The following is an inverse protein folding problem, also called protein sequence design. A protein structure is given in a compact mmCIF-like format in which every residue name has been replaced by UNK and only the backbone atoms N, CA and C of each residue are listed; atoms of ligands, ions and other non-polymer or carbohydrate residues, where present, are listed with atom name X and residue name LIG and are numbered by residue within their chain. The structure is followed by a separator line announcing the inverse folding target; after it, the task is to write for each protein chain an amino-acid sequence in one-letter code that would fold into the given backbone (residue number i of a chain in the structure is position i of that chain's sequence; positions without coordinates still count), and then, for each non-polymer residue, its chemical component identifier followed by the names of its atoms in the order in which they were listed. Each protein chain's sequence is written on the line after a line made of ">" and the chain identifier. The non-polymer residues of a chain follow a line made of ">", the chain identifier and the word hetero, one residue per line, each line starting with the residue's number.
data_IF_422579683124
#
_entry.id   IF_422579683124
#
_cell.length_a   1.000
_cell.length_b   1.000
_cell.length_c   1.000
_cell.angle_alpha   90.00
_cell.angle_beta   90.00
_cell.angle_gamma   90.00
#
_symmetry.space_group_name_H-M   'P 1'
#
loop_
_entity.id
_entity.type
_entity.pdbx_description
1 polymer ?
#
# COMPACT_ATOMS: atom_id res chain seq x y z
N UNK A 1 49.00 -44.98 -16.53
CA UNK A 1 48.44 -44.24 -15.04
C UNK A 1 47.69 -43.69 -15.58
N UNK A 2 46.12 -43.68 -14.58
CA UNK A 2 44.92 -43.02 -14.75
C UNK A 2 44.96 -41.58 -14.30
N UNK A 3 44.74 -40.14 -15.18
CA UNK A 3 44.70 -38.93 -14.83
C UNK A 3 43.23 -38.64 -14.95
N UNK A 4 42.19 -38.76 -14.23
CA UNK A 4 40.76 -38.49 -14.48
C UNK A 4 41.17 -36.71 -14.06
N UNK A 5 40.66 -35.81 -15.04
CA UNK A 5 40.72 -34.11 -14.86
C UNK A 5 38.92 -34.07 -14.36
N UNK A 6 39.15 -33.87 -13.16
CA UNK A 6 37.90 -33.54 -11.94
C UNK A 6 37.20 -32.17 -12.61
N UNK A 7 36.03 -32.02 -12.93
CA UNK A 7 35.27 -31.16 -12.71
C UNK A 7 35.45 -30.05 -11.74
N UNK A 8 35.77 -28.90 -12.02
CA UNK A 8 35.44 -28.27 -11.16
C UNK A 8 35.18 -26.95 -12.16
N UNK A 9 33.22 -26.86 -12.11
CA UNK A 9 32.33 -26.16 -12.54
C UNK A 9 31.08 -26.17 -12.14
N UNK A 10 30.85 -25.96 -10.64
CA UNK A 10 30.13 -25.49 -10.16
C UNK A 10 29.74 -24.42 -8.45
N UNK A 11 30.51 -23.47 -8.77
CA UNK A 11 30.51 -22.69 -7.87
C UNK A 11 30.01 -20.85 -7.81
N UNK A 12 29.60 -20.84 -9.14
CA UNK A 12 28.91 -19.62 -8.83
C UNK A 12 27.19 -19.29 -9.22
N UNK A 13 27.18 -20.33 -8.96
CA UNK A 13 25.17 -19.95 -8.52
C UNK A 13 24.53 -20.10 -7.35
N UNK A 14 25.68 -19.88 -6.17
CA UNK A 14 24.52 -20.20 -5.13
C UNK A 14 24.91 -18.39 -4.33
N UNK A 15 25.36 -17.64 -5.22
CA UNK A 15 25.95 -16.51 -4.32
C UNK A 15 25.22 -15.26 -4.90
N UNK A 16 24.62 -15.47 -5.89
CA UNK A 16 23.46 -14.93 -6.64
C UNK A 16 22.32 -15.03 -5.92
N UNK A 17 21.65 -15.98 -5.21
CA UNK A 17 20.68 -16.75 -5.30
C UNK A 17 20.57 -15.60 -3.31
N UNK A 18 21.29 -15.90 -2.94
CA UNK A 18 21.42 -15.17 -1.56
C UNK A 18 21.22 -13.62 -1.64
N UNK A 19 21.79 -13.21 -2.41
CA UNK A 19 21.96 -11.81 -3.04
C UNK A 19 20.78 -10.92 -3.44
N UNK A 20 19.78 -11.72 -4.04
CA UNK A 20 18.81 -11.60 -4.67
C UNK A 20 17.39 -12.06 -3.47
N UNK A 21 17.86 -12.73 -2.84
CA UNK A 21 16.97 -13.44 -1.64
C UNK A 21 16.91 -12.43 -1.00
N UNK A 22 18.05 -11.73 -0.33
CA UNK A 22 18.17 -10.65 1.05
C UNK A 22 17.42 -9.07 0.11
N UNK A 23 17.58 -8.47 -0.72
CA UNK A 23 17.47 -7.53 -1.21
C UNK A 23 15.72 -7.61 -1.89
N UNK A 24 15.17 -8.87 -1.89
CA UNK A 24 13.70 -9.01 -1.61
C UNK A 24 13.43 -8.93 -0.79
N UNK A 25 13.92 -9.24 0.24
CA UNK A 25 13.50 -9.40 2.10
C UNK A 25 13.93 -7.89 2.73
N UNK A 26 15.23 -6.82 2.03
CA UNK A 26 15.04 -5.40 2.76
C UNK A 26 14.18 -5.06 2.49
N UNK A 27 13.63 -4.91 0.33
CA UNK A 27 12.56 -4.56 0.02
C UNK A 27 11.08 -4.64 0.74
N UNK A 28 10.74 -6.44 1.06
CA UNK A 28 9.39 -6.10 1.43
C UNK A 28 9.33 -6.08 3.03
N UNK A 29 10.02 -5.69 4.03
CA UNK A 29 10.51 -5.31 4.92
C UNK A 29 10.15 -3.38 5.31
N UNK A 30 11.01 -2.95 4.24
CA UNK A 30 10.70 -1.48 3.89
C UNK A 30 9.14 -1.04 3.59
N UNK A 31 8.76 -1.89 2.29
CA UNK A 31 7.29 -1.79 2.15
C UNK A 31 6.16 -2.38 3.72
N UNK A 32 6.45 -3.09 4.42
CA UNK A 32 5.87 -3.44 5.34
C UNK A 32 6.10 -2.20 6.48
N UNK A 33 6.90 -1.78 6.85
CA UNK A 33 6.87 -0.46 7.47
C UNK A 33 6.44 0.92 7.18
N UNK A 34 6.11 1.34 5.60
CA UNK A 34 6.38 2.14 5.22
C UNK A 34 4.19 1.91 4.88
N UNK A 35 3.98 0.64 4.70
CA UNK A 35 2.47 0.33 5.01
C UNK A 35 1.83 0.30 6.67
N UNK A 36 2.48 0.15 7.26
CA UNK A 36 2.69 0.40 8.85
C UNK A 36 2.24 1.53 9.23
N UNK A 37 2.94 2.63 8.96
CA UNK A 37 3.40 3.90 9.46
C UNK A 37 1.51 4.55 8.65
N UNK A 38 1.49 4.04 7.22
CA UNK A 38 0.26 4.52 6.88
C UNK A 38 -0.73 3.90 7.38
N UNK A 39 -0.92 3.04 8.17
CA UNK A 39 -1.95 2.32 8.78
C UNK A 39 -2.28 2.83 9.85
N UNK A 40 -1.29 3.38 10.64
CA UNK A 40 -1.22 4.49 11.86
C UNK A 40 -2.13 5.51 11.89
N UNK A 41 -2.16 6.38 10.95
CA UNK A 41 -3.06 7.45 10.07
C UNK A 41 -4.73 7.13 9.86
N UNK A 42 -4.96 5.82 10.32
CA UNK A 42 -6.10 5.41 10.17
C UNK A 42 -6.89 5.56 11.52
N UNK A 43 -7.96 6.19 11.58
CA UNK A 43 -8.62 5.70 12.90
C UNK A 43 -8.49 4.07 13.45
N UNK A 44 -8.69 3.81 15.08
CA UNK A 44 -8.25 2.46 15.20
C UNK A 44 -9.49 1.65 14.98
N UNK A 45 -11.00 2.02 14.43
CA UNK A 45 -11.76 1.04 13.76
C UNK A 45 -12.00 0.62 12.45
N UNK A 46 -10.77 1.77 11.73
CA UNK A 46 -10.40 1.38 10.73
C UNK A 46 -9.21 0.67 10.20
N UNK A 47 -8.53 0.35 11.20
CA UNK A 47 -6.92 -0.33 10.78
C UNK A 47 -7.89 -1.66 10.62
N UNK A 48 -8.51 -1.92 11.42
CA UNK A 48 -9.07 -3.72 11.30
C UNK A 48 -9.60 -3.71 10.00
N UNK A 49 -10.86 -3.12 9.15
CA UNK A 49 -11.19 -2.94 8.04
C UNK A 49 -10.29 -3.13 6.92
N UNK A 50 -9.43 -2.43 6.98
CA UNK A 50 -8.00 -2.38 5.72
C UNK A 50 -7.21 -3.81 5.92
N UNK A 51 -7.29 -4.54 7.35
CA UNK A 51 -6.37 -5.42 7.55
C UNK A 51 -7.08 -6.40 6.47
N UNK A 52 -8.29 -6.49 6.79
CA UNK A 52 -9.06 -7.40 6.41
C UNK A 52 -9.00 -7.77 4.76
N UNK A 53 -9.11 -6.80 4.13
CA UNK A 53 -9.36 -6.50 2.82
C UNK A 53 -8.01 -6.62 2.08
N UNK A 54 -6.64 -5.82 3.35
CA UNK A 54 -5.63 -6.61 2.45
C UNK A 54 -4.98 -7.64 2.37
N UNK A 55 -5.37 -8.49 3.70
CA UNK A 55 -5.13 -10.19 3.68
C UNK A 55 -5.85 -10.94 2.78
N UNK A 56 -7.02 -10.85 2.75
CA UNK A 56 -8.16 -11.22 1.03
C UNK A 56 -7.34 -11.09 -0.12
N UNK A 57 -6.46 -10.10 -0.18
CA UNK A 57 -6.61 -9.65 -1.40
C UNK A 57 -5.39 -10.23 -2.63
N UNK A 58 -5.46 -10.19 -3.57
CA UNK A 58 -4.62 -11.05 -4.09
C UNK A 58 -3.60 -9.81 -5.26
N UNK A 59 -2.72 -10.39 -6.08
CA UNK A 59 -1.57 -9.57 -6.42
C UNK A 59 -0.24 -9.00 -5.83
N UNK A 60 0.36 -8.27 -6.48
CA UNK A 60 1.35 -6.78 -5.74
C UNK A 60 1.09 -6.59 -4.64
N UNK A 61 1.93 -6.24 -3.74
CA UNK A 61 1.83 -5.55 -2.19
C UNK A 61 1.12 -3.96 -2.45
N UNK A 62 1.13 -3.34 -3.20
CA UNK A 62 0.75 -1.95 -3.50
C UNK A 62 -0.97 -2.45 -4.01
N UNK A 63 -1.45 -3.11 -4.78
CA UNK A 63 -2.52 -3.40 -5.16
C UNK A 63 -2.98 -3.70 -4.31
N UNK A 64 -3.08 -5.13 -2.98
CA UNK A 64 -3.35 -4.87 -1.91
C UNK A 64 -3.52 -4.28 -0.80
N UNK A 65 -2.63 -2.98 -0.55
CA UNK A 65 -2.91 -1.49 -0.21
C UNK A 65 -3.89 -1.06 -0.49
N UNK A 66 -3.84 -0.91 -1.50
CA UNK A 66 -5.29 -0.48 -2.45
C UNK A 66 -6.49 -0.32 -1.98
N UNK A 67 -6.44 -2.33 -1.89
CA UNK A 67 -7.89 -2.73 -1.87
C UNK A 67 -7.66 -2.47 -0.47
N UNK A 68 -7.37 -2.53 0.13
CA UNK A 68 -7.14 -2.25 1.56
C UNK A 68 -7.37 -1.04 1.96
N UNK A 69 -7.46 0.36 1.65
CA UNK A 69 -7.65 1.79 1.44
C UNK A 69 -9.34 1.93 0.43
N UNK A 70 -9.45 1.01 -0.03
CA UNK A 70 -10.47 0.94 -0.81
C UNK A 70 -11.81 0.31 0.12
N UNK A 71 -11.46 -0.14 0.91
CA UNK A 71 -12.34 -0.88 1.68
C UNK A 71 -12.41 0.21 2.98
N UNK A 72 -11.88 0.71 3.19
CA UNK A 72 -11.84 1.90 4.58
C UNK A 72 -12.89 2.64 4.12
N UNK A 73 -12.44 3.39 2.58
CA UNK A 73 -13.65 4.32 1.78
C UNK A 73 -14.86 3.27 2.14
N UNK A 74 -14.97 1.70 1.64
CA UNK A 74 -16.17 1.77 2.02
C UNK A 74 -16.99 1.79 2.79
N UNK A 75 -16.39 1.46 4.26
CA UNK A 75 -16.88 1.42 5.65
C UNK A 75 -17.40 2.88 5.89
N UNK A 76 -17.30 3.46 5.45
CA UNK A 76 -17.57 5.33 5.49
C UNK A 76 -18.96 5.57 4.07
N UNK A 77 -19.29 4.66 3.84
CA UNK A 77 -20.23 4.40 2.37
C UNK A 77 -20.17 5.08 1.51
N UNK A 78 -19.00 5.09 1.12
CA UNK A 78 -18.47 6.05 0.21
C UNK A 78 -18.22 5.56 -1.49
N UNK A 79 -18.23 4.13 -1.39
CA UNK A 79 -18.27 3.61 -2.38
C UNK A 79 -19.43 3.17 -3.09
N UNK A 80 -19.43 3.45 -4.17
CA UNK A 80 -20.59 2.49 -5.34
C UNK A 80 -19.72 1.99 -6.39
N UNK A 81 -20.26 0.82 -6.26
CA UNK A 81 -18.50 0.16 -7.58
C UNK A 81 -17.72 0.38 -7.77
N UNK A 82 -17.16 1.38 -8.96
CA UNK A 82 -16.13 1.98 -9.51
C UNK A 82 -16.08 3.38 -9.21
N UNK A 83 -16.89 4.12 -8.17
CA UNK A 83 -17.36 5.57 -8.16
C UNK A 83 -17.15 5.52 -6.21
N UNK A 84 -16.67 6.98 -6.59
CA UNK A 84 -16.76 7.88 -4.70
C UNK A 84 -17.53 8.96 -4.51
N UNK A 85 -18.61 8.80 -3.74
CA UNK A 85 -19.53 9.97 -3.27
C UNK A 85 -18.44 11.15 -2.46
N UNK A 86 -18.40 11.92 -3.36
CA UNK A 86 -17.12 13.30 -3.30
C UNK A 86 -18.13 13.83 -1.68
N UNK A 87 -19.34 13.98 -2.12
CA UNK A 87 -20.23 14.91 -1.46
C UNK A 87 -20.22 14.32 -0.33
N UNK A 88 -20.15 13.20 0.61
CA UNK A 88 -20.55 12.38 1.40
C UNK A 88 -19.55 12.14 2.00
N UNK A 89 -17.89 12.11 1.01
CA UNK A 89 -16.41 12.57 1.74
C UNK A 89 -16.47 13.52 2.41
N UNK A 90 -16.59 15.01 1.73
CA UNK A 90 -16.57 16.11 2.45
C UNK A 90 -17.24 16.23 3.93
N UNK A 91 -18.36 15.50 4.21
CA UNK A 91 -19.54 15.42 4.86
C UNK A 91 -19.04 14.49 6.27
N UNK A 92 -18.29 13.36 5.92
CA UNK A 92 -17.72 12.64 7.14
C UNK A 92 -16.15 13.14 7.11
N UNK A 93 -15.87 13.94 6.46
CA UNK A 93 -14.18 14.58 6.94
C UNK A 93 -14.50 15.14 8.77
N UNK A 94 -15.73 15.63 9.11
CA UNK A 94 -15.47 16.20 10.61
C UNK A 94 -15.35 15.55 11.69
N UNK A 95 -15.80 13.60 11.14
CA UNK A 95 -15.53 13.04 12.05
C UNK A 95 -14.45 12.17 11.92
N UNK A 96 -13.59 12.49 11.36
CA UNK A 96 -12.33 11.51 11.02
C UNK A 96 -11.51 12.38 12.75
N UNK A 97 -10.86 11.23 13.30
CA UNK A 97 -10.07 11.69 14.50
C UNK A 97 -8.37 11.95 14.26
N UNK A 98 -8.55 11.43 13.31
CA UNK A 98 -6.62 11.39 12.60
C UNK A 98 -6.82 12.48 11.42
N UNK A 99 -5.50 13.16 11.64
CA UNK A 99 -5.27 14.88 11.01
C UNK A 99 -5.14 14.40 9.55
N UNK A 100 -4.43 13.24 9.13
CA UNK A 100 -3.70 12.74 7.80
C UNK A 100 -5.03 12.47 6.85
N UNK A 101 -5.89 11.48 7.31
CA UNK A 101 -6.93 11.21 6.86
C UNK A 101 -8.12 12.29 6.77
N UNK A 102 -8.28 12.78 7.60
CA UNK A 102 -9.17 13.68 7.80
C UNK A 102 -9.11 14.72 6.79
N UNK A 103 -7.14 15.60 6.52
CA UNK A 103 -7.17 16.05 5.41
C UNK A 103 -7.18 15.85 4.25
N UNK A 104 -7.34 14.49 3.97
CA UNK A 104 -7.82 13.71 2.67
C UNK A 104 -9.20 13.88 2.26
N UNK A 105 -9.89 13.77 3.57
CA UNK A 105 -11.43 13.76 3.49
C UNK A 105 -11.80 15.29 2.60
N UNK A 106 -11.23 16.35 3.24
CA UNK A 106 -11.12 17.74 3.14
C UNK A 106 -10.73 17.79 1.85
N UNK A 107 -9.63 17.56 1.24
CA UNK A 107 -8.93 17.99 -0.03
C UNK A 107 -9.31 16.88 -1.28
N UNK A 108 -9.45 15.92 -1.37
CA UNK A 108 -9.53 15.15 -1.94
C UNK A 108 -10.69 15.20 -3.26
N UNK A 109 -11.95 15.55 -2.18
CA UNK A 109 -13.40 15.70 -3.06
C UNK A 109 -13.47 16.85 -3.70
N UNK A 110 -12.12 17.93 -3.85
CA UNK A 110 -12.14 19.50 -4.41
C UNK A 110 -11.62 18.86 -6.11
N UNK A 111 -11.38 17.52 -6.44
CA UNK A 111 -10.99 17.14 -7.60
C UNK A 111 -12.01 15.78 -8.03
N UNK A 112 -12.90 16.26 -8.97
CA UNK A 112 -13.66 15.70 -9.99
C UNK A 112 -13.35 14.30 -9.73
N UNK A 113 -12.20 14.30 -10.55
CA UNK A 113 -12.07 13.08 -10.87
C UNK A 113 -11.17 11.96 -9.97
N UNK A 114 -11.20 12.44 -8.57
CA UNK A 114 -11.57 11.91 -7.72
C UNK A 114 -13.12 10.88 -7.74
N UNK A 115 -13.60 11.20 -7.85
CA UNK A 115 -14.80 10.05 -7.93
C UNK A 115 -14.84 8.99 -8.72
N UNK A 116 -13.57 8.19 -9.27
CA UNK A 116 -13.20 7.00 -9.52
C UNK A 116 -12.62 6.58 -8.30
N UNK A 117 -12.90 5.06 -8.05
CA UNK A 117 -11.93 4.79 -6.70
C UNK A 117 -10.56 4.61 -6.77
N UNK A 118 -9.88 4.72 -8.21
CA UNK A 118 -8.63 4.77 -8.49
C UNK A 118 -7.98 5.97 -7.56
N UNK A 119 -8.83 6.86 -8.25
CA UNK A 119 -8.17 8.49 -8.27
C UNK A 119 -8.22 8.52 -6.94
N UNK A 120 -9.17 8.48 -5.98
CA UNK A 120 -9.41 8.41 -5.02
C UNK A 120 -8.43 8.10 -3.86
N UNK A 121 -8.35 6.76 -3.87
CA UNK A 121 -7.65 6.09 -3.37
C UNK A 121 -6.26 6.57 -3.88
N UNK A 122 -6.03 6.77 -4.73
CA UNK A 122 -4.21 7.46 -4.90
C UNK A 122 -4.19 9.14 -4.11
N UNK A 123 -5.20 9.85 -4.18
CA UNK A 123 -4.69 11.24 -3.57
C UNK A 123 -5.88 10.68 -2.11
N UNK A 124 -5.98 9.51 -1.33
CA UNK A 124 -5.63 9.26 0.04
C UNK A 124 -4.37 9.37 0.52
N UNK A 125 -3.66 8.13 -0.50
CA UNK A 125 -2.35 7.87 -0.57
C UNK A 125 -1.36 9.11 -0.16
N UNK A 126 -1.51 10.18 -0.93
CA UNK A 126 -0.74 10.96 -1.31
C UNK A 126 -1.00 11.40 0.28
N UNK A 127 -1.85 11.85 0.80
CA UNK A 127 -2.04 12.93 2.17
C UNK A 127 -1.28 11.89 3.47
N UNK A 128 -1.76 10.71 3.21
CA UNK A 128 -1.17 9.52 4.56
C UNK A 128 0.02 9.33 4.45
N UNK A 129 0.80 9.67 2.91
CA UNK A 129 1.79 9.19 3.03
C UNK A 129 3.16 9.96 3.58
N UNK A 130 2.44 11.99 3.86
CA UNK A 130 3.52 12.45 4.54
C UNK A 130 4.14 12.45 5.13
N UNK A 131 5.70 12.11 5.35
CA UNK A 131 5.81 11.95 6.76
C UNK A 131 6.06 9.98 7.67
N UNK A 132 5.37 9.37 6.07
CA UNK A 132 6.14 8.07 6.08
C UNK A 132 7.57 7.66 5.07
N UNK A 133 7.98 6.45 5.58
CA UNK A 133 9.51 6.04 5.13
C UNK A 133 8.64 5.66 3.41
N UNK A 134 9.38 6.43 2.53
CA UNK A 134 8.97 5.64 0.83
C UNK A 134 9.42 4.86 0.68
N UNK A 135 9.08 3.51 0.25
CA UNK A 135 10.12 2.41 0.16
C UNK A 135 11.22 2.85 -1.27
N UNK A 136 12.31 2.20 -1.25
CA UNK A 136 13.00 2.22 -2.54
C UNK A 136 12.11 1.23 -4.02
N UNK A 137 11.84 2.46 -5.08
CA UNK A 137 11.17 2.09 -5.69
C UNK A 137 9.54 1.47 -6.05
N UNK A 138 9.05 2.66 -5.17
CA UNK A 138 7.64 3.29 -4.69
C UNK A 138 7.00 4.07 -5.73
N UNK A 139 7.78 4.73 -6.62
CA UNK A 139 7.70 5.23 -7.47
C UNK A 139 7.34 5.08 -9.07
N UNK A 140 5.66 5.03 -8.99
CA UNK A 140 4.84 4.69 -10.49
C UNK A 140 4.77 5.57 -11.34
#
# INVERSE_FOLDING_TARGET
>A
MKTCMVFFLTACLLAGANAASSRVEARRAQFDQWRQCMVNKLPTDKAPVFQGCHHNASGTEMRKFRQGLECVLGSYELVNRNNVDLARMTQVAPTITKEELKKAFEDCPKDEDNKKVAKAVKCVIDHLETNCPVPDGAQS
#
